data_IF_384842980437
#
_entry.id   IF_384842980437
#
_cell.length_a   1.000
_cell.length_b   1.000
_cell.length_c   1.000
_cell.angle_alpha   90.00
_cell.angle_beta   90.00
_cell.angle_gamma   90.00
#
_symmetry.space_group_name_H-M   'P 1'
#
loop_
_entity.id
_entity.type
_entity.pdbx_description
1 polymer ?
#
# COMPACT_ATOMS: atom_id res chain seq x y z
N UNK A 1 -16.07 -26.11 10.76
CA UNK A 1 -14.99 -25.83 9.69
C UNK A 1 -15.04 -25.78 8.39
N UNK A 2 -14.20 -24.72 7.99
CA UNK A 2 -14.31 -24.16 6.36
C UNK A 2 -13.40 -24.78 5.60
N UNK A 3 -14.70 -25.09 4.58
CA UNK A 3 -13.45 -25.84 3.75
C UNK A 3 -12.54 -24.81 2.67
N UNK A 4 -11.75 -24.99 1.58
CA UNK A 4 -10.69 -24.73 0.96
C UNK A 4 -10.33 -25.43 -0.44
N UNK A 5 -10.90 -24.38 -1.22
CA UNK A 5 -10.72 -25.05 -2.90
C UNK A 5 -8.75 -24.98 -3.04
N UNK A 6 -8.71 -25.71 -4.26
CA UNK A 6 -7.98 -26.16 -4.87
C UNK A 6 -6.46 -25.06 -5.38
N UNK A 7 -7.03 -23.77 -4.64
CA UNK A 7 -6.14 -22.76 -5.03
C UNK A 7 -6.06 -22.06 -3.76
N UNK A 8 -6.26 -23.10 -2.41
CA UNK A 8 -6.38 -22.19 -1.29
C UNK A 8 -6.98 -21.46 -0.61
N UNK A 9 -8.02 -20.86 -1.26
CA UNK A 9 -9.22 -19.69 -1.17
C UNK A 9 -9.60 -20.06 -0.42
N UNK A 10 -10.42 -19.48 0.95
CA UNK A 10 -11.60 -19.83 1.89
C UNK A 10 -12.56 -19.96 0.86
N UNK A 11 -13.25 -20.78 -0.03
CA UNK A 11 -14.42 -21.49 -0.38
C UNK A 11 -15.55 -20.99 0.60
N UNK A 12 -16.17 -19.62 0.74
CA UNK A 12 -17.35 -19.72 1.13
C UNK A 12 -17.49 -18.67 2.13
N UNK A 13 -16.04 -17.47 2.49
CA UNK A 13 -16.41 -16.47 3.11
C UNK A 13 -17.48 -15.30 2.30
N UNK A 14 -18.23 -15.02 3.15
CA UNK A 14 -19.06 -14.00 2.44
C UNK A 14 -19.51 -13.28 3.46
N UNK A 15 -18.95 -11.68 2.54
CA UNK A 15 -19.15 -10.68 3.11
C UNK A 15 -20.40 -10.53 3.91
N UNK A 16 -20.53 -10.22 5.24
CA UNK A 16 -21.65 -9.89 6.49
C UNK A 16 -22.25 -8.08 6.07
N UNK A 17 -21.54 -7.52 5.49
CA UNK A 17 -22.43 -6.67 4.76
C UNK A 17 -23.27 -6.43 3.03
N UNK A 18 -22.82 -7.33 2.59
CA UNK A 18 -23.03 -7.27 1.30
C UNK A 18 -23.40 -9.03 0.70
N UNK A 19 -23.44 -10.05 1.46
CA UNK A 19 -24.03 -11.54 1.18
C UNK A 19 -23.31 -11.85 0.08
N UNK A 20 -22.03 -11.25 -0.59
CA UNK A 20 -21.82 -11.72 -1.96
C UNK A 20 -20.54 -12.67 -1.29
N UNK A 21 -19.93 -13.65 -2.22
CA UNK A 21 -18.75 -14.16 -1.54
C UNK A 21 -17.60 -13.23 -1.82
N UNK A 22 -16.80 -13.05 -0.61
CA UNK A 22 -15.32 -12.51 -0.77
C UNK A 22 -14.49 -12.69 -1.56
N UNK A 23 -14.94 -11.88 -2.74
CA UNK A 23 -14.14 -11.71 -3.67
C UNK A 23 -12.50 -11.84 -3.15
N UNK A 24 -11.57 -12.50 -3.19
CA UNK A 24 -10.48 -12.69 -2.98
C UNK A 24 -9.56 -11.49 -2.99
N UNK A 25 -10.00 -10.37 -3.82
CA UNK A 25 -9.34 -9.54 -3.99
C UNK A 25 -9.64 -7.94 -3.49
N UNK A 26 -10.74 -8.44 -2.18
CA UNK A 26 -11.52 -7.43 -0.69
C UNK A 26 -11.51 -7.34 -0.02
N UNK A 27 -10.41 -8.85 0.71
CA UNK A 27 -10.54 -8.50 2.08
C UNK A 27 -8.66 -8.61 2.38
N UNK A 28 -7.87 -8.91 1.21
CA UNK A 28 -6.68 -9.13 1.50
C UNK A 28 -5.68 -8.51 0.36
N UNK A 29 -5.89 -6.65 0.45
CA UNK A 29 -5.09 -5.58 0.30
C UNK A 29 -5.06 -5.88 -1.58
N UNK A 30 -6.49 -4.76 -1.76
CA UNK A 30 -7.02 -4.39 -3.61
C UNK A 30 -5.92 -3.81 -4.01
N UNK A 31 -4.16 -4.28 -4.15
CA UNK A 31 -3.38 -3.52 -4.77
C UNK A 31 -2.96 -2.14 -4.17
N UNK A 32 -3.72 -1.93 -2.85
CA UNK A 32 -3.53 -0.63 -2.27
C UNK A 32 -2.85 -0.62 -1.74
N UNK A 33 -1.76 0.21 -2.24
CA UNK A 33 -0.39 0.56 -2.05
C UNK A 33 -0.59 0.99 -0.69
N UNK A 34 0.28 0.70 0.46
CA UNK A 34 0.59 1.12 1.88
C UNK A 34 -0.52 1.27 2.55
N UNK A 35 -1.56 0.69 2.11
CA UNK A 35 -2.60 0.50 3.15
C UNK A 35 -3.15 -1.11 3.74
N UNK A 36 -3.82 -1.46 4.92
CA UNK A 36 -4.44 -2.67 4.91
C UNK A 36 -3.40 -3.57 5.72
N UNK A 37 -3.41 -4.98 4.95
CA UNK A 37 -2.71 -6.03 6.46
C UNK A 37 -1.28 -6.50 5.57
N UNK A 38 -0.31 -6.46 6.70
CA UNK A 38 1.20 -6.99 6.34
C UNK A 38 1.15 -8.01 5.10
N UNK A 39 1.82 -8.39 4.18
CA UNK A 39 2.25 -9.05 3.21
C UNK A 39 3.14 -9.67 3.52
N UNK A 40 3.35 -11.12 3.34
CA UNK A 40 4.69 -12.06 3.25
C UNK A 40 4.27 -12.75 1.78
N UNK A 41 5.85 -13.02 1.47
CA UNK A 41 5.56 -14.39 0.55
C UNK A 41 5.64 -15.82 1.29
N UNK A 42 4.43 -16.24 0.74
CA UNK A 42 3.90 -17.67 0.93
C UNK A 42 5.21 -18.83 0.34
N UNK A 43 5.58 -19.45 1.37
CA UNK A 43 6.25 -20.64 0.93
C UNK A 43 5.52 -21.79 -0.04
N UNK A 44 4.04 -22.11 0.00
CA UNK A 44 3.84 -22.81 -0.61
C UNK A 44 3.22 -22.41 -1.90
N UNK A 45 2.55 -21.06 -1.98
CA UNK A 45 2.10 -20.25 -3.72
C UNK A 45 3.00 -20.03 -4.22
N UNK A 46 4.18 -19.21 -3.46
CA UNK A 46 5.41 -18.38 -3.65
C UNK A 46 4.69 -16.94 -4.24
N UNK A 47 3.17 -17.27 -4.15
CA UNK A 47 2.75 -15.61 -3.91
C UNK A 47 2.85 -14.56 -2.75
N UNK A 48 2.41 -13.33 -3.03
CA UNK A 48 2.71 -12.39 -1.59
C UNK A 48 1.12 -12.22 -1.22
N UNK A 49 0.97 -12.73 -0.02
CA UNK A 49 -0.47 -13.27 0.63
C UNK A 49 -0.02 -12.37 2.25
N UNK A 50 -1.58 -11.55 2.56
CA UNK A 50 -1.40 -10.84 3.96
C UNK A 50 -1.54 -11.98 4.93
N UNK A 51 -0.65 -11.30 6.11
CA UNK A 51 -0.45 -11.83 7.07
C UNK A 51 -1.68 -12.38 7.90
N UNK A 52 -2.27 -11.34 8.64
CA UNK A 52 -3.36 -11.44 8.83
C UNK A 52 -4.32 -10.37 7.92
N UNK A 53 -5.70 -10.42 7.30
CA UNK A 53 -6.13 -10.02 6.67
C UNK A 53 -7.64 -9.27 7.67
N UNK A 54 -7.32 -9.33 8.77
CA UNK A 54 -8.23 -8.66 9.71
C UNK A 54 -7.70 -7.64 10.50
N UNK A 55 -6.13 -7.52 10.51
CA UNK A 55 -5.47 -6.27 10.98
C UNK A 55 -4.70 -5.47 10.32
N UNK A 56 -4.93 -4.42 10.24
CA UNK A 56 -3.72 -3.28 9.24
C UNK A 56 -2.63 -3.08 10.10
N UNK A 57 -1.40 -2.64 9.03
CA UNK A 57 -0.61 -2.24 9.59
C UNK A 57 -0.21 -0.72 10.12
N UNK A 58 0.60 -0.41 11.14
CA UNK A 58 0.92 0.98 11.85
C UNK A 58 1.54 1.87 10.85
N UNK A 59 1.38 3.06 10.29
CA UNK A 59 2.29 3.87 9.19
C UNK A 59 2.86 5.19 10.13
N UNK A 60 4.04 5.28 9.52
CA UNK A 60 4.35 7.08 9.46
C UNK A 60 4.63 7.46 8.38
N UNK A 61 4.67 8.39 7.96
CA UNK A 61 5.17 9.19 7.14
C UNK A 61 6.31 10.55 7.49
N UNK A 62 7.25 11.05 7.21
CA UNK A 62 7.88 12.17 7.43
C UNK A 62 8.16 12.82 5.91
N UNK A 63 7.91 14.02 6.03
CA UNK A 63 8.06 14.90 4.97
C UNK A 63 8.71 16.05 5.22
N UNK A 64 9.88 16.08 3.89
CA UNK A 64 11.05 17.64 4.14
C UNK A 64 10.52 18.28 2.90
N UNK A 65 10.31 19.57 3.08
CA UNK A 65 9.45 20.53 1.79
C UNK A 65 10.98 21.61 1.63
N UNK A 66 11.05 22.01 0.62
CA UNK A 66 11.72 23.00 0.10
C UNK A 66 11.15 24.15 -0.76
N UNK A 67 11.16 25.40 -0.31
CA UNK A 67 10.34 26.29 -1.21
C UNK A 67 11.38 27.72 -1.49
N UNK A 68 11.45 27.61 -2.47
CA UNK A 68 12.22 28.60 -3.43
C UNK A 68 11.75 30.03 -4.02
N UNK A 69 11.46 31.07 -3.84
CA UNK A 69 10.62 31.86 -4.60
C UNK A 69 11.90 32.63 -5.57
N UNK A 70 11.78 32.46 -6.85
CA UNK A 70 12.80 32.39 -8.17
C UNK A 70 12.21 34.06 -8.18
N UNK A 71 11.42 34.47 -8.55
CA UNK A 71 10.83 35.67 -9.02
C UNK A 71 9.45 35.97 -7.97
N UNK A 72 8.81 36.92 -7.28
CA UNK A 72 7.52 37.76 -6.69
C UNK A 72 6.01 36.60 -7.23
N UNK A 73 6.14 36.39 -8.35
CA UNK A 73 5.06 35.53 -9.37
C UNK A 73 5.70 33.84 -9.62
N UNK A 74 6.96 33.95 -9.37
CA UNK A 74 7.29 31.96 -9.51
C UNK A 74 8.02 31.33 -8.18
N UNK A 75 7.51 30.95 -7.47
CA UNK A 75 7.98 29.67 -6.77
C UNK A 75 8.54 28.30 -6.81
N UNK A 76 9.66 27.79 -6.97
CA UNK A 76 9.60 26.44 -7.03
C UNK A 76 9.76 26.10 -5.62
N UNK A 77 9.35 24.42 -5.89
CA UNK A 77 8.68 23.74 -4.71
C UNK A 77 9.56 22.25 -4.83
N UNK A 78 9.86 21.86 -3.84
CA UNK A 78 10.69 20.36 -3.53
C UNK A 78 9.64 19.37 -2.44
N UNK A 79 9.35 18.39 -2.39
CA UNK A 79 9.17 17.68 -1.65
C UNK A 79 10.24 16.47 -1.19
N UNK A 80 10.55 16.03 -0.14
CA UNK A 80 10.79 14.40 0.12
C UNK A 80 10.09 13.88 0.65
N UNK A 81 9.47 12.52 0.96
CA UNK A 81 8.78 11.89 1.28
C UNK A 81 9.22 10.77 1.78
N UNK A 82 9.30 10.58 3.20
CA UNK A 82 9.90 9.16 3.34
C UNK A 82 8.55 8.27 4.39
N UNK A 83 8.31 7.07 3.89
CA UNK A 83 7.12 6.58 4.09
C UNK A 83 7.28 4.86 5.14
N UNK A 84 7.22 4.98 6.20
CA UNK A 84 7.38 3.56 7.27
C UNK A 84 6.06 2.97 7.38
N UNK A 85 6.45 1.60 7.72
CA UNK A 85 5.37 0.64 8.40
C UNK A 85 6.04 -0.38 8.94
N UNK A 86 5.53 -0.83 10.19
CA UNK A 86 5.34 -1.99 11.20
C UNK A 86 5.16 -3.39 10.03
N UNK A 87 4.97 -3.69 8.73
CA UNK A 87 4.78 -4.45 8.47
C UNK A 87 5.04 -4.60 6.99
N UNK A 88 5.19 -5.84 6.10
CA UNK A 88 4.89 -5.44 4.48
C UNK A 88 4.46 -4.74 3.38
N UNK A 89 4.03 -3.82 3.30
CA UNK A 89 2.49 -2.61 2.46
C UNK A 89 3.02 -2.13 1.62
N UNK A 90 4.22 -1.32 1.23
CA UNK A 90 4.63 -1.19 0.02
C UNK A 90 4.78 -1.77 -0.92
N UNK A 91 4.28 -1.97 -2.11
CA UNK A 91 4.63 -2.72 -3.62
C UNK A 91 5.40 -1.87 -4.22
N UNK A 92 6.53 -2.99 -4.42
CA UNK A 92 7.29 -2.05 -5.35
C UNK A 92 7.03 -2.36 -6.86
N UNK A 93 7.29 -1.45 -7.68
CA UNK A 93 6.46 -1.09 -8.92
C UNK A 93 7.54 -2.25 -9.83
N UNK A 94 8.73 -2.59 -9.74
CA UNK A 94 9.38 -3.26 -10.70
C UNK A 94 9.31 -5.04 -10.54
N UNK A 95 9.43 -5.40 -9.44
CA UNK A 95 9.41 -6.76 -9.37
C UNK A 95 8.17 -7.49 -8.58
N UNK A 96 6.99 -6.26 -7.86
CA UNK A 96 5.49 -6.48 -7.21
C UNK A 96 6.11 -7.39 -5.92
N UNK A 97 7.60 -7.08 -5.59
CA UNK A 97 7.90 -7.67 -3.68
C UNK A 97 7.00 -6.44 -2.87
N UNK A 98 6.60 -6.77 -1.60
CA UNK A 98 6.39 -5.67 -0.38
C UNK A 98 7.36 -5.22 0.43
N UNK A 99 7.39 -4.39 0.90
CA UNK A 99 8.53 -3.55 1.45
C UNK A 99 7.96 -2.80 2.73
N UNK A 100 8.59 -2.18 3.41
CA UNK A 100 8.28 -1.89 4.99
C UNK A 100 8.23 0.01 4.74
N UNK A 101 9.14 0.19 3.85
CA UNK A 101 9.20 1.26 3.83
C UNK A 101 8.76 2.04 2.16
N UNK A 102 8.87 3.43 1.90
CA UNK A 102 8.91 4.06 0.52
C UNK A 102 9.39 5.41 0.46
N UNK A 103 9.91 5.65 -0.63
CA UNK A 103 10.43 7.20 -0.66
C UNK A 103 10.31 7.90 -2.06
N UNK A 104 9.71 9.00 -1.91
CA UNK A 104 9.06 9.68 -2.99
C UNK A 104 9.54 11.37 -2.88
N UNK A 105 9.88 11.54 -4.03
CA UNK A 105 10.51 13.11 -4.47
C UNK A 105 9.56 13.64 -5.24
N UNK A 106 9.08 14.55 -5.09
CA UNK A 106 8.60 15.58 -5.60
C UNK A 106 9.42 16.81 -5.81
N UNK A 107 8.84 17.36 -7.46
CA UNK A 107 9.38 18.97 -7.26
C UNK A 107 8.24 19.66 -8.26
N UNK A 108 8.23 20.96 -8.24
CA UNK A 108 6.78 21.44 -8.98
C UNK A 108 7.16 23.12 -9.07
N UNK A 109 6.67 23.88 -10.30
CA UNK A 109 7.05 25.37 -10.35
C UNK A 109 5.58 25.85 -10.01
N UNK A 110 5.24 26.77 -9.09
CA UNK A 110 4.19 27.50 -8.97
C UNK A 110 4.27 29.24 -10.09
N UNK A 111 3.98 29.68 -10.62
CA UNK A 111 3.23 30.68 -11.47
C UNK A 111 2.60 32.01 -10.82
N UNK A 112 2.33 32.86 -10.72
CA UNK A 112 0.90 33.85 -10.20
C UNK A 112 0.96 34.82 -10.84
N UNK A 113 -0.30 35.12 -11.82
CA UNK A 113 -0.57 35.95 -12.90
C UNK A 113 -1.52 36.96 -12.14
#
# INVERSE_FOLDING_TARGET
MLERDAAGALTGAVDPVTGLPVRADVGCAAGRNGFGPAMALAADSGEWEPIDSNKGVNRYALSAGFNYLINPSTTWKMELRYDGANGAVFRDARDGSYKKNNVLLGSSVVVSF
#
